data_IF_900375212381
#
_entry.id   IF_900375212381
#
_cell.length_a   1.000
_cell.length_b   1.000
_cell.length_c   1.000
_cell.angle_alpha   90.00
_cell.angle_beta   90.00
_cell.angle_gamma   90.00
#
_symmetry.space_group_name_H-M   'P 1'
#
loop_
_entity.id
_entity.type
_entity.pdbx_description
1 polymer ?
#
# COMPACT_ATOMS: atom_id res chain seq x y z
N UNK A 1 -4.40 4.31 11.83
CA UNK A 1 -2.98 4.73 12.25
C UNK A 1 -2.49 6.42 11.82
N UNK A 2 -1.79 6.60 12.33
CA UNK A 2 -1.14 8.40 11.86
C UNK A 2 0.45 8.02 11.95
N UNK A 3 1.02 8.46 10.27
CA UNK A 3 2.40 8.30 10.44
C UNK A 3 2.29 10.32 9.53
N UNK A 4 3.57 9.89 9.90
CA UNK A 4 4.40 11.54 9.60
C UNK A 4 3.02 12.81 9.86
N UNK A 5 2.18 12.63 11.10
CA UNK A 5 1.35 13.19 10.92
C UNK A 5 -0.14 13.18 10.39
N UNK A 6 -0.16 12.10 9.23
CA UNK A 6 -1.44 11.77 7.94
C UNK A 6 -1.65 10.51 8.34
N UNK A 7 -2.67 10.39 7.89
CA UNK A 7 -3.95 9.41 7.93
C UNK A 7 -4.17 8.63 6.29
N UNK A 8 -2.90 9.18 5.59
CA UNK A 8 -2.88 8.72 4.28
C UNK A 8 -1.95 8.27 3.67
N UNK A 9 -1.63 7.50 2.26
CA UNK A 9 -0.40 6.81 1.75
C UNK A 9 -0.98 6.88 0.62
N UNK A 10 0.42 6.49 -0.48
CA UNK A 10 0.37 6.26 -1.78
C UNK A 10 0.66 4.60 -2.21
N UNK A 11 -0.12 4.44 -3.31
CA UNK A 11 1.19 3.39 -4.06
C UNK A 11 2.43 3.70 -5.10
N UNK A 12 3.14 3.44 -4.63
CA UNK A 12 4.33 3.77 -5.32
C UNK A 12 4.51 2.52 -6.54
N UNK A 13 4.49 2.80 -7.74
CA UNK A 13 5.13 2.29 -8.87
C UNK A 13 6.32 2.08 -9.15
N UNK A 14 7.46 0.97 -8.56
CA UNK A 14 8.96 1.35 -8.59
C UNK A 14 9.82 0.72 -9.54
N UNK A 15 10.91 1.11 -9.96
CA UNK A 15 11.95 -0.07 -11.07
C UNK A 15 13.59 0.32 -10.38
N UNK A 16 13.88 -0.62 -10.80
CA UNK A 16 15.45 -0.35 -10.67
C UNK A 16 15.68 0.70 -11.28
N UNK A 17 16.87 1.18 -10.32
CA UNK A 17 17.22 2.58 -10.61
C UNK A 17 18.50 2.25 -11.72
N UNK A 18 18.75 1.14 -12.40
CA UNK A 18 19.94 0.82 -13.24
C UNK A 18 18.93 0.58 -14.61
N UNK A 19 17.83 0.22 -14.68
CA UNK A 19 16.55 0.27 -15.35
C UNK A 19 16.72 1.77 -16.08
N UNK A 20 16.33 1.44 -17.49
CA UNK A 20 15.91 2.88 -18.24
C UNK A 20 14.38 3.41 -18.58
N UNK A 21 13.63 2.62 -17.64
CA UNK A 21 12.31 2.86 -17.07
C UNK A 21 12.06 4.42 -16.68
N UNK A 22 10.87 5.55 -16.94
CA UNK A 22 11.08 6.75 -15.72
C UNK A 22 9.17 6.80 -15.84
N UNK A 23 8.87 6.33 -16.58
CA UNK A 23 7.02 6.25 -16.86
C UNK A 23 6.57 4.69 -16.59
N UNK A 24 4.96 4.51 -16.31
CA UNK A 24 4.29 3.41 -15.91
C UNK A 24 4.62 2.92 -17.88
N UNK A 25 4.01 4.03 -19.04
CA UNK A 25 4.24 3.67 -20.28
C UNK A 25 5.54 2.83 -20.88
N UNK A 26 6.79 3.03 -20.30
CA UNK A 26 7.43 2.53 -20.93
C UNK A 26 7.69 0.85 -19.91
N UNK A 27 6.61 0.50 -19.32
CA UNK A 27 6.82 -0.75 -18.35
C UNK A 27 5.38 -1.66 -19.34
N UNK A 28 5.41 -0.85 -20.62
CA UNK A 28 4.04 -1.62 -21.40
C UNK A 28 5.24 -3.14 -21.84
N UNK A 29 4.15 -3.95 -22.18
CA UNK A 29 5.05 -5.59 -22.49
C UNK A 29 6.25 -5.90 -21.68
N UNK A 30 6.34 -5.41 -20.61
CA UNK A 30 7.41 -5.89 -19.31
C UNK A 30 6.94 -6.71 -18.21
N UNK A 31 7.62 -7.73 -17.44
CA UNK A 31 7.47 -8.11 -16.53
C UNK A 31 7.40 -7.80 -15.19
N UNK A 32 5.76 -7.79 -14.56
CA UNK A 32 5.98 -6.86 -13.47
C UNK A 32 5.50 -7.41 -12.28
N UNK A 33 5.63 -7.25 -10.53
CA UNK A 33 5.37 -7.54 -9.63
C UNK A 33 3.93 -6.96 -9.34
N UNK A 34 3.37 -7.37 -8.71
CA UNK A 34 2.09 -7.18 -7.79
C UNK A 34 2.41 -7.86 -6.18
N UNK A 35 1.87 -7.17 -5.31
CA UNK A 35 2.32 -7.51 -3.93
C UNK A 35 1.61 -8.39 -3.15
N UNK A 36 -0.18 -8.15 -3.30
CA UNK A 36 -1.01 -9.56 -2.99
C UNK A 36 -2.49 -8.88 -3.77
N UNK A 37 -3.23 -10.08 -4.65
CA UNK A 37 -4.82 -9.80 -5.31
C UNK A 37 -5.33 -8.99 -4.06
N UNK A 38 -5.52 -9.01 -2.85
CA UNK A 38 -6.49 -8.43 -2.11
C UNK A 38 -6.00 -6.81 -1.90
N UNK A 39 -4.67 -6.71 -1.78
CA UNK A 39 -4.07 -5.04 -1.97
C UNK A 39 -4.44 -4.17 -2.34
N UNK A 40 -4.79 -3.02 -1.64
CA UNK A 40 -5.03 -1.81 -2.46
C UNK A 40 -3.79 -1.37 -3.11
N UNK A 41 -2.57 -0.71 -2.42
CA UNK A 41 -1.69 -0.32 -3.05
C UNK A 41 -0.53 -1.40 -3.75
N UNK A 42 -0.78 -2.37 -3.24
CA UNK A 42 -0.16 -3.83 -3.75
C UNK A 42 -0.53 -4.15 -5.37
N UNK A 43 -1.71 -3.63 -5.80
CA UNK A 43 -2.96 -4.33 -6.74
C UNK A 43 -3.68 -3.58 -7.40
N UNK A 44 -4.99 -3.32 -6.83
CA UNK A 44 -6.20 -2.66 -7.21
C UNK A 44 -5.83 -0.93 -7.79
N UNK A 45 -5.33 -0.28 -6.88
CA UNK A 45 -4.99 0.92 -7.07
C UNK A 45 -4.20 1.20 -9.26
N UNK A 46 -3.52 0.15 -8.99
CA UNK A 46 -2.98 0.22 -10.80
C UNK A 46 -3.96 -0.61 -11.38
N UNK A 47 -4.92 -1.25 -10.98
CA UNK A 47 -5.72 -1.91 -12.14
C UNK A 47 -6.47 -0.81 -12.22
N UNK A 48 -6.85 0.35 -11.50
CA UNK A 48 -7.56 1.31 -11.40
C UNK A 48 -6.86 2.33 -12.12
N UNK A 49 -5.58 2.36 -12.70
CA UNK A 49 -5.23 2.98 -13.67
C UNK A 49 -4.83 2.94 -14.69
N UNK A 50 -4.65 1.47 -14.96
CA UNK A 50 -5.03 0.75 -15.95
C UNK A 50 -6.10 0.89 -16.79
N UNK A 51 -7.30 0.60 -15.88
CA UNK A 51 -8.40 0.51 -16.53
C UNK A 51 -9.37 1.81 -16.99
N UNK A 52 -8.83 3.18 -16.33
CA UNK A 52 -9.11 4.23 -16.69
C UNK A 52 -8.35 4.73 -18.33
N UNK A 53 -7.38 3.98 -18.81
CA UNK A 53 -6.46 4.08 -19.77
C UNK A 53 -7.06 3.26 -21.04
N UNK A 54 -8.46 2.24 -20.58
CA UNK A 54 -9.19 1.29 -21.26
C UNK A 54 -7.92 -0.32 -21.73
N UNK A 55 -7.49 -0.10 -20.63
CA UNK A 55 -5.92 -1.51 -20.35
C UNK A 55 -6.74 -2.70 -18.85
N UNK A 56 -6.09 -4.03 -19.25
CA UNK A 56 -6.19 -4.56 -17.92
C UNK A 56 -4.47 -5.02 -17.72
N UNK A 57 -4.56 -5.33 -16.54
CA UNK A 57 -3.03 -5.79 -16.39
C UNK A 57 -2.31 -7.38 -17.91
N UNK A 58 -3.14 -7.68 -17.80
CA UNK A 58 -3.01 -8.89 -19.44
C UNK A 58 -2.75 -7.89 -20.35
N UNK A 59 -3.66 -6.85 -20.90
CA UNK A 59 -3.19 -6.25 -22.02
C UNK A 59 -2.08 -5.34 -22.31
N UNK A 60 -1.61 -5.08 -20.81
CA UNK A 60 0.18 -4.18 -20.64
C UNK A 60 0.66 -4.81 -20.57
N UNK A 61 1.04 -5.70 -19.97
CA UNK A 61 2.37 -6.15 -19.32
C UNK A 61 2.58 -7.72 -19.99
N UNK A 62 3.73 -7.93 -19.95
CA UNK A 62 3.92 -9.50 -21.08
C UNK A 62 3.87 -10.31 -19.75
N UNK A 63 3.96 -10.11 -18.70
CA UNK A 63 3.88 -11.20 -17.21
C UNK A 63 3.79 -10.26 -16.46
N UNK A 64 2.71 -11.04 -15.17
CA UNK A 64 2.45 -10.69 -13.66
C UNK A 64 2.74 -11.60 -12.86
N UNK A 65 3.55 -11.32 -11.97
CA UNK A 65 3.42 -12.48 -10.53
C UNK A 65 3.45 -11.49 -9.11
N UNK A 66 3.12 -12.34 -8.58
CA UNK A 66 2.29 -11.85 -7.45
C UNK A 66 3.51 -12.66 -6.27
N UNK A 67 4.18 -11.89 -5.71
CA UNK A 67 5.06 -11.98 -4.53
C UNK A 67 4.80 -11.94 -2.83
N UNK A 68 3.25 -12.10 -2.87
CA UNK A 68 2.84 -11.78 -1.50
C UNK A 68 3.75 -11.04 -0.15
N UNK A 69 4.31 -10.06 -0.38
CA UNK A 69 4.83 -9.25 0.52
C UNK A 69 5.54 -7.87 -0.54
N UNK A 70 5.62 -6.41 0.36
CA UNK A 70 5.94 -5.38 -0.42
C UNK A 70 7.00 -5.23 -0.39
N UNK A 71 7.94 -6.13 0.82
CA UNK A 71 9.40 -6.26 0.31
C UNK A 71 9.87 -6.96 -0.25
N UNK A 72 9.22 -8.06 -0.42
CA UNK A 72 9.97 -9.34 -1.54
C UNK A 72 8.99 -8.61 -3.29
N UNK A 73 8.57 -7.66 -3.43
CA UNK A 73 8.17 -6.74 -4.51
C UNK A 73 9.26 -5.90 -4.62
N UNK A 74 9.84 -5.12 -3.63
CA UNK A 74 11.04 -4.33 -3.96
C UNK A 74 12.41 -5.09 -4.16
N UNK A 75 12.33 -6.21 -3.45
CA UNK A 75 13.77 -7.25 -3.69
C UNK A 75 13.83 -8.01 -5.16
N UNK A 76 12.48 -8.11 -5.03
CA UNK A 76 12.62 -8.35 -7.21
C UNK A 76 12.41 -7.40 -8.12
N UNK A 77 12.66 -6.18 -7.73
CA UNK A 77 13.13 -5.05 -8.14
C UNK A 77 14.95 -4.74 -8.63
N UNK A 78 15.46 -4.72 -7.67
CA UNK A 78 16.30 -4.90 -6.85
C UNK A 78 17.18 -5.77 -7.54
N UNK A 79 16.87 -7.44 -7.97
CA UNK A 79 17.50 -8.29 -7.64
C UNK A 79 17.25 -8.60 -9.48
N UNK A 80 16.69 -7.47 -10.30
CA UNK A 80 16.45 -7.48 -11.96
C UNK A 80 15.51 -8.97 -12.29
N UNK A 81 14.45 -9.50 -11.48
CA UNK A 81 13.63 -10.71 -11.35
C UNK A 81 12.49 -10.00 -11.60
N UNK A 82 11.50 -8.72 -12.10
CA UNK A 82 10.90 -8.00 -12.43
C UNK A 82 11.31 -6.65 -13.11
N UNK A 83 10.64 -6.22 -14.48
CA UNK A 83 11.00 -5.02 -14.62
C UNK A 83 10.37 -3.69 -13.34
N UNK A 84 9.65 -3.54 -13.23
CA UNK A 84 8.42 -2.84 -11.92
C UNK A 84 7.98 -4.13 -11.12
N UNK A 85 7.55 -3.20 -9.98
CA UNK A 85 6.10 -3.58 -8.85
C UNK A 85 5.62 -2.50 -8.51
N UNK A 86 4.22 -2.61 -7.93
CA UNK A 86 3.54 -2.03 -7.10
C UNK A 86 3.57 -2.17 -5.64
N UNK A 87 4.06 -0.84 -4.93
CA UNK A 87 4.51 -1.33 -3.20
C UNK A 87 3.72 -0.48 -2.39
N UNK A 88 2.99 -0.31 -1.64
CA UNK A 88 2.77 0.34 -0.83
C UNK A 88 3.92 1.69 -0.13
N UNK A 89 3.50 2.73 -0.20
CA UNK A 89 4.79 4.08 0.26
C UNK A 89 5.21 3.56 1.67
N UNK A 90 4.23 3.19 2.76
CA UNK A 90 4.64 3.11 4.11
C UNK A 90 5.82 2.28 3.97
N UNK A 91 5.75 0.85 3.82
CA UNK A 91 6.64 0.02 3.58
C UNK A 91 8.14 0.57 3.18
N UNK A 92 7.65 1.32 2.07
CA UNK A 92 8.52 1.51 1.23
C UNK A 92 9.70 2.27 1.57
N UNK A 93 9.00 3.51 2.29
CA UNK A 93 9.70 4.66 3.32
C UNK A 93 10.32 4.05 4.34
N UNK A 94 9.62 3.18 5.03
CA UNK A 94 10.25 2.65 6.15
C UNK A 94 11.21 1.68 5.86
N UNK A 95 11.56 1.00 5.25
CA UNK A 95 12.62 -0.13 4.35
C UNK A 95 13.68 0.96 4.19
N UNK A 96 13.54 2.13 3.01
CA UNK A 96 14.56 3.09 2.80
C UNK A 96 15.14 3.90 3.95
N UNK A 97 14.31 4.15 5.12
CA UNK A 97 14.92 4.46 6.45
C UNK A 97 15.79 3.65 7.39
N UNK A 98 15.17 2.65 6.80
CA UNK A 98 15.99 1.07 7.61
C UNK A 98 17.54 1.01 7.22
N UNK A 99 16.97 1.21 5.61
CA UNK A 99 18.50 0.41 4.26
C UNK A 99 18.26 1.40 3.67
N UNK A 100 19.17 2.58 3.92
CA UNK A 100 19.63 3.89 2.36
C UNK A 100 20.04 3.28 0.81
N UNK A 101 20.80 2.04 1.30
CA UNK A 101 20.81 1.36 -0.12
C UNK A 101 20.15 1.36 -1.16
N UNK A 102 18.68 0.77 -0.59
CA UNK A 102 17.22 0.49 -1.13
C UNK A 102 16.60 1.48 -2.13
N UNK A 103 16.94 3.10 -1.83
CA UNK A 103 16.53 4.36 -2.69
C UNK A 103 17.53 4.50 -3.69
N UNK A 104 18.94 3.78 -3.50
CA UNK A 104 20.03 3.83 -4.72
C UNK A 104 19.81 3.08 -5.81
N UNK A 105 19.56 2.19 -5.34
CA UNK A 105 18.77 0.80 -6.15
C UNK A 105 17.64 1.15 -6.86
N UNK A 106 16.57 1.41 -6.55
CA UNK A 106 15.04 1.61 -6.70
C UNK A 106 14.77 2.96 -7.33
N UNK A 107 13.99 3.40 -8.26
CA UNK A 107 13.25 4.58 -8.43
C UNK A 107 12.15 4.54 -8.59
N UNK A 108 11.18 5.09 -7.81
CA UNK A 108 9.59 5.82 -8.06
C UNK A 108 9.51 6.62 -9.24
N UNK A 109 8.37 5.91 -9.91
CA UNK A 109 8.19 6.59 -11.41
C UNK A 109 6.63 6.61 -11.66
N UNK A 110 5.79 6.52 -10.46
CA UNK A 110 4.70 6.68 -10.24
C UNK A 110 4.34 6.87 -8.89
N UNK A 111 3.57 7.92 -8.47
CA UNK A 111 2.74 7.75 -7.16
C UNK A 111 1.40 7.91 -7.85
N UNK A 112 0.58 7.13 -7.07
CA UNK A 112 -1.07 6.40 -6.67
C UNK A 112 -1.43 6.90 -5.67
N UNK A 113 -2.84 8.14 -5.66
CA UNK A 113 -3.54 7.93 -4.57
C UNK A 113 -3.36 9.60 -4.30
N UNK A 114 -3.71 10.22 -2.84
CA UNK A 114 -4.00 9.46 -1.63
C UNK A 114 -4.78 8.50 -1.68
N UNK A 115 -4.73 7.55 -0.26
CA UNK A 115 -5.73 6.59 0.09
C UNK A 115 -5.62 6.63 1.33
N UNK A 116 -6.96 6.50 2.09
CA UNK A 116 -6.73 5.85 3.44
C UNK A 116 -5.61 5.27 3.61
N UNK A 117 -4.94 4.97 5.16
CA UNK A 117 -4.25 4.30 5.90
C UNK A 117 -4.80 3.00 5.99
N UNK A 118 -4.33 2.13 5.94
CA UNK A 118 -4.78 0.50 6.19
C UNK A 118 -5.67 0.72 7.68
N UNK A 119 -6.49 0.16 8.12
CA UNK A 119 -7.36 0.69 9.06
C UNK A 119 -7.07 -0.72 10.20
N UNK A 120 -7.45 -0.24 11.50
CA UNK A 120 -7.56 -1.34 12.33
C UNK A 120 -9.06 -1.89 12.16
N UNK A 121 -9.56 -2.87 11.85
CA UNK A 121 -11.15 -3.13 11.85
C UNK A 121 -11.11 -4.38 12.63
N UNK A 122 -12.41 -4.67 13.55
CA UNK A 122 -13.50 -5.54 14.00
C UNK A 122 -14.40 -6.09 13.81
N UNK A 123 -14.34 -7.63 14.26
CA UNK A 123 -15.78 -7.95 13.59
C UNK A 123 -17.41 -7.52 13.66
N UNK A 124 -18.32 -7.34 12.36
CA UNK A 124 -19.36 -5.89 13.12
C UNK A 124 -19.62 -6.87 14.82
N UNK A 125 -20.02 -7.85 14.75
CA UNK A 125 -20.37 -8.96 16.34
C UNK A 125 -19.68 -8.75 17.40
N UNK A 126 -18.48 -8.17 17.61
CA UNK A 126 -17.82 -8.20 18.50
C UNK A 126 -18.56 -7.62 19.92
N UNK A 127 -18.09 -7.92 20.78
CA UNK A 127 -18.98 -7.84 22.17
C UNK A 127 -18.32 -6.38 22.30
N UNK A 128 -19.41 -5.37 22.72
CA UNK A 128 -19.32 -3.90 22.61
C UNK A 128 -18.28 -3.52 23.63
N UNK A 129 -17.86 -4.11 25.12
CA UNK A 129 -17.11 -3.77 25.76
C UNK A 129 -15.79 -3.85 26.00
N UNK A 130 -15.61 -5.28 24.84
CA UNK A 130 -14.29 -5.61 24.29
C UNK A 130 -14.08 -4.63 23.13
N UNK A 131 -14.40 -3.64 22.24
CA UNK A 131 -14.84 -3.02 21.48
C UNK A 131 -14.23 -1.69 22.04
N UNK A 132 -14.72 -1.11 23.18
CA UNK A 132 -14.41 -0.31 23.27
C UNK A 132 -12.95 -0.17 23.91
N UNK A 133 -12.86 -1.12 25.15
CA UNK A 133 -11.77 -1.22 25.50
C UNK A 133 -10.25 -1.44 24.32
N UNK A 134 -10.47 -1.38 23.32
CA UNK A 134 -9.64 -1.82 22.56
C UNK A 134 -9.47 -0.64 21.47
N UNK A 135 -10.79 0.08 21.52
CA UNK A 135 -10.38 1.70 20.59
C UNK A 135 -9.72 2.34 21.95
N UNK A 136 -10.19 2.60 23.19
CA UNK A 136 -9.49 2.92 24.55
C UNK A 136 -7.75 2.87 24.29
N UNK A 137 -7.55 1.76 24.22
CA UNK A 137 -6.39 1.01 24.09
C UNK A 137 -5.53 1.57 23.12
N UNK A 138 -6.10 1.66 22.23
CA UNK A 138 -5.20 1.94 20.76
C UNK A 138 -5.22 3.66 20.63
N UNK A 139 -6.21 4.48 20.90
CA UNK A 139 -6.16 5.88 21.03
C UNK A 139 -5.59 6.30 22.15
N UNK A 140 -5.34 6.03 23.07
CA UNK A 140 -4.14 6.00 24.25
C UNK A 140 -3.12 5.89 24.49
N UNK A 141 -2.62 4.38 23.66
CA UNK A 141 -1.68 3.65 23.05
C UNK A 141 -0.31 5.02 23.12
N UNK A 142 -0.25 5.82 22.71
CA UNK A 142 0.84 6.77 22.59
C UNK A 142 1.36 7.66 23.74
N UNK A 143 0.67 7.03 24.82
CA UNK A 143 0.42 7.91 26.35
C UNK A 143 1.02 6.96 27.20
N UNK A 144 1.31 5.97 27.24
CA UNK A 144 1.98 5.10 27.64
C UNK A 144 3.39 4.79 27.47
N UNK A 145 4.41 4.43 28.22
CA UNK A 145 5.49 3.89 28.07
C UNK A 145 5.83 2.73 26.74
N UNK A 146 5.06 1.84 26.94
CA UNK A 146 5.28 0.44 26.18
C UNK A 146 4.51 1.09 24.81
N UNK A 147 3.25 1.45 25.23
CA UNK A 147 2.98 1.90 23.68
C UNK A 147 3.32 2.67 22.84
N UNK A 148 4.40 3.70 23.38
CA UNK A 148 5.58 4.00 22.65
C UNK A 148 6.41 3.59 21.67
N UNK A 149 6.47 2.04 22.81
CA UNK A 149 7.41 1.50 21.90
C UNK A 149 7.40 1.07 20.52
N UNK A 150 6.28 -0.06 21.16
CA UNK A 150 5.77 -0.52 19.99
C UNK A 150 5.40 0.30 18.74
N UNK A 151 4.80 1.86 18.52
CA UNK A 151 4.49 2.60 18.11
C UNK A 151 5.76 2.83 17.27
N UNK A 152 6.79 3.05 18.22
CA UNK A 152 8.09 3.31 17.23
C UNK A 152 8.15 2.11 15.91
N UNK A 153 8.28 0.95 16.55
CA UNK A 153 8.89 -0.25 15.86
C UNK A 153 8.03 -0.26 14.92
N UNK A 154 6.92 0.08 14.60
CA UNK A 154 5.68 0.16 13.76
C UNK A 154 6.18 1.14 12.31
N UNK A 155 6.87 2.23 13.35
CA UNK A 155 6.62 3.55 12.52
C UNK A 155 5.53 4.29 12.37
N UNK A 156 4.56 4.05 13.60
CA UNK A 156 3.39 5.05 13.10
C UNK A 156 3.44 6.04 14.39
N UNK A 157 2.72 6.81 14.88
CA UNK A 157 2.74 8.04 15.47
C UNK A 157 1.73 8.10 16.68
N UNK A 158 0.77 7.21 16.23
CA UNK A 158 -0.35 6.92 17.37
C UNK A 158 -1.40 6.48 16.43
N UNK A 159 -2.39 6.26 16.99
CA UNK A 159 -4.34 5.67 16.60
C UNK A 159 -4.82 6.42 16.39
N UNK A 160 -5.85 7.33 15.69
CA UNK A 160 -6.94 8.00 15.64
C UNK A 160 -7.65 7.70 14.63
N UNK A 161 -9.32 8.17 15.23
CA UNK A 161 -10.57 7.80 14.82
C UNK A 161 -10.27 8.67 13.35
N UNK A 162 -11.01 8.00 12.32
CA UNK A 162 -10.97 8.48 11.00
C UNK A 162 -12.68 7.77 10.71
N UNK A 163 -13.22 8.97 9.29
CA UNK A 163 -14.13 8.83 8.89
C UNK A 163 -13.96 7.92 8.07
N UNK A 164 -15.95 6.86 8.29
CA UNK A 164 -15.45 5.92 6.78
C UNK A 164 -15.24 6.41 5.48
N UNK A 165 -15.84 7.45 5.04
CA UNK A 165 -15.33 8.08 4.19
C UNK A 165 -14.27 8.61 3.53
N UNK A 166 -13.58 8.37 4.32
CA UNK A 166 -11.95 8.13 3.64
C UNK A 166 -11.02 6.97 2.78
N UNK A 167 -12.37 5.89 2.97
CA UNK A 167 -11.96 4.73 1.98
C UNK A 167 -13.05 4.81 0.95
N UNK A 168 -13.48 5.86 0.25
CA UNK A 168 -14.51 5.66 -0.71
C UNK A 168 -14.12 5.36 -1.77
N UNK A 169 -12.71 6.58 -2.15
CA UNK A 169 -12.19 6.08 -3.01
C UNK A 169 -11.16 4.41 -3.56
N UNK A 170 -10.81 4.15 -2.46
CA UNK A 170 -11.13 2.38 -2.25
C UNK A 170 -12.46 1.68 -2.25
N UNK A 171 -13.40 1.41 -1.89
CA UNK A 171 -14.39 1.19 -2.59
C UNK A 171 -15.16 1.44 -3.47
N UNK A 172 -15.61 2.74 -4.52
CA UNK A 172 -15.84 2.55 -5.43
C UNK A 172 -14.46 2.12 -6.40
N UNK A 173 -13.74 2.30 -6.62
CA UNK A 173 -12.34 0.92 -7.24
C UNK A 173 -12.77 -0.38 -6.43
N UNK A 174 -12.98 -0.49 -6.08
CA UNK A 174 -13.22 -2.09 -5.72
C UNK A 174 -14.58 -2.57 -6.38
N UNK A 175 -15.72 -1.84 -5.88
CA UNK A 175 -16.68 -1.91 -6.82
C UNK A 175 -16.49 -1.98 -8.46
N UNK A 176 -16.21 -1.20 -9.22
CA UNK A 176 -15.61 -1.27 -10.36
C UNK A 176 -15.35 -2.29 -10.98
N UNK A 177 -14.22 -2.75 -10.38
CA UNK A 177 -12.96 -3.65 -10.86
C UNK A 177 -12.94 -5.39 -10.18
N UNK A 178 -14.00 -4.86 -8.78
CA UNK A 178 -14.27 -6.30 -8.31
C UNK A 178 -15.36 -7.02 -8.11
N UNK A 179 -16.12 -5.87 -8.28
CA UNK A 179 -17.81 -6.10 -8.08
C UNK A 179 -17.93 -6.10 -6.94
N UNK A 180 -17.30 -6.06 -5.71
CA UNK A 180 -17.62 -5.78 -4.16
C UNK A 180 -18.91 -4.65 -4.45
N UNK A 181 -19.72 -5.25 -3.34
CA UNK A 181 -20.74 -4.59 -3.26
C UNK A 181 -20.66 -3.39 -2.02
N UNK A 182 -20.87 -1.96 -2.76
CA UNK A 182 -20.90 -0.98 -1.29
C UNK A 182 -21.16 -1.27 -0.18
N UNK A 183 -20.29 -1.52 0.79
CA UNK A 183 -20.57 -2.07 2.44
C UNK A 183 -21.24 -0.71 2.68
N UNK A 184 -22.71 -0.68 3.41
CA UNK A 184 -23.71 0.20 3.82
C UNK A 184 -22.63 1.23 4.58
#
# INVERSE_FOLDING_TARGET
>A
PQVNGKTEYYAYVIVSSQSPYISLDELRGKTFAFSDPLSNSGHLALLWVLQQRGETAESFFQKTIFTYSHDNSIQAVVDHLVDGAIVDSLVYDALVARDPTLAAQTRIIQRIGPFGIPPVVVHPDIDPDLKQALLDALLTMHQDPQGRRALADLHIDRFVLVDSSAYDSIRQMASALRGWDEAP
#
